data_IF_612434174275
#
_entry.id   IF_612434174275
#
_cell.length_a   1.000
_cell.length_b   1.000
_cell.length_c   1.000
_cell.angle_alpha   90.00
_cell.angle_beta   90.00
_cell.angle_gamma   90.00
#
_symmetry.space_group_name_H-M   'P 1'
#
loop_
_entity.id
_entity.type
_entity.pdbx_description
1 polymer ?
#
# COMPACT_ATOMS: atom_id res chain seq x y z
N UNK A 1 -0.61 30.24 11.73
CA UNK A 1 0.62 29.46 11.76
C UNK A 1 0.01 28.40 11.30
N UNK A 2 1.17 27.48 10.28
CA UNK A 2 1.39 26.51 10.24
C UNK A 2 1.83 25.35 10.70
N UNK A 3 1.26 24.59 11.03
CA UNK A 3 1.72 22.99 11.78
C UNK A 3 2.02 21.96 10.71
N UNK A 4 3.27 20.88 10.46
CA UNK A 4 4.19 20.28 9.13
C UNK A 4 3.15 18.88 9.73
N UNK A 5 2.62 18.47 9.42
CA UNK A 5 1.65 17.35 9.36
C UNK A 5 2.63 16.32 8.89
N UNK A 6 3.00 14.97 9.47
CA UNK A 6 3.04 13.34 8.90
C UNK A 6 2.42 12.85 9.27
N UNK A 7 2.10 11.86 8.33
CA UNK A 7 1.38 10.47 8.89
C UNK A 7 1.77 9.40 7.69
N UNK A 8 1.80 8.10 8.02
CA UNK A 8 2.56 6.67 7.46
C UNK A 8 1.59 6.15 7.59
N UNK A 9 1.64 4.71 6.79
CA UNK A 9 0.76 3.35 6.98
C UNK A 9 2.17 2.27 7.01
N UNK A 10 2.24 1.49 7.93
CA UNK A 10 2.82 1.06 8.58
C UNK A 10 2.33 -0.59 8.77
N UNK A 11 1.70 -0.85 7.72
CA UNK A 11 0.95 -2.39 8.40
C UNK A 11 0.07 -2.17 7.45
N UNK A 12 -0.74 -3.53 7.94
CA UNK A 12 -2.88 -3.61 7.45
C UNK A 12 -3.43 -4.34 8.03
N UNK A 13 -4.61 -5.05 7.73
CA UNK A 13 -4.96 -6.45 8.16
C UNK A 13 -5.55 -6.33 9.77
N UNK A 14 -5.71 -5.15 10.01
CA UNK A 14 -6.13 -4.68 11.63
C UNK A 14 -5.16 -5.79 12.79
N UNK A 15 -4.20 -5.51 12.07
CA UNK A 15 -3.08 -6.72 13.05
C UNK A 15 -1.97 -6.16 12.54
N UNK A 16 -0.77 -6.24 13.47
CA UNK A 16 0.02 -6.18 13.59
C UNK A 16 1.61 -7.35 13.83
N UNK A 17 2.63 -7.41 13.46
CA UNK A 17 3.86 -7.72 13.33
C UNK A 17 4.53 -7.46 13.75
N UNK A 18 5.51 -8.50 14.67
CA UNK A 18 6.89 -8.44 15.14
C UNK A 18 7.85 -7.42 13.88
N UNK A 19 7.60 -7.52 12.68
CA UNK A 19 8.61 -6.47 11.88
C UNK A 19 7.64 -5.39 11.71
N UNK A 20 6.66 -4.96 11.89
CA UNK A 20 5.76 -4.34 11.51
C UNK A 20 5.95 -2.89 12.82
N UNK A 21 5.99 -3.32 14.08
CA UNK A 21 5.98 -3.08 15.18
C UNK A 21 7.75 -2.68 14.92
N UNK A 22 8.48 -3.26 15.05
CA UNK A 22 10.10 -3.34 14.77
C UNK A 22 10.25 -1.65 13.77
N UNK A 23 9.55 -2.10 12.85
CA UNK A 23 9.64 -0.79 11.72
C UNK A 23 9.02 0.41 12.08
N UNK A 24 7.87 0.31 12.77
CA UNK A 24 6.99 1.42 13.34
C UNK A 24 7.83 2.11 14.02
N UNK A 25 8.60 1.49 15.15
CA UNK A 25 9.83 2.06 16.47
C UNK A 25 10.97 2.62 16.03
N UNK A 26 11.32 2.16 14.88
CA UNK A 26 12.52 2.90 13.88
C UNK A 26 12.24 4.34 13.17
N UNK A 27 10.87 3.67 12.50
CA UNK A 27 10.45 5.13 11.86
C UNK A 27 10.37 6.51 12.93
N UNK A 28 9.68 6.31 13.64
CA UNK A 28 9.20 7.68 15.32
C UNK A 28 10.67 7.72 15.56
N UNK A 29 11.43 6.83 16.00
CA UNK A 29 13.15 7.16 16.52
C UNK A 29 14.23 7.98 15.72
N UNK A 30 13.86 7.73 14.33
CA UNK A 30 14.60 8.09 13.40
C UNK A 30 14.00 9.72 13.32
N UNK A 31 12.63 10.08 12.82
CA UNK A 31 11.87 11.45 13.19
C UNK A 31 11.97 12.11 14.47
N UNK A 32 12.53 11.59 15.63
CA UNK A 32 12.39 12.12 17.24
C UNK A 32 13.85 12.69 16.87
N UNK A 33 14.71 11.88 16.77
CA UNK A 33 16.35 12.05 16.41
C UNK A 33 16.86 13.30 15.09
N UNK A 34 16.07 13.04 14.02
CA UNK A 34 16.55 13.82 13.29
C UNK A 34 15.95 15.49 13.24
N UNK A 35 14.68 15.34 14.10
CA UNK A 35 14.27 16.88 14.47
C UNK A 35 14.84 17.08 15.85
N UNK A 36 15.75 16.43 16.83
CA UNK A 36 16.72 17.06 17.67
C UNK A 36 15.99 17.01 19.57
N UNK A 37 14.49 16.36 18.94
CA UNK A 37 13.72 16.47 20.08
C UNK A 37 14.08 15.35 21.04
N UNK A 38 14.61 13.88 20.87
CA UNK A 38 15.87 13.02 21.61
C UNK A 38 17.15 13.10 21.06
N UNK A 39 18.10 12.87 21.69
CA UNK A 39 19.62 12.89 21.27
C UNK A 39 19.98 11.22 21.20
N UNK A 40 18.64 10.16 21.14
CA UNK A 40 19.17 8.93 20.96
C UNK A 40 17.96 7.87 20.72
N UNK A 41 18.31 7.27 20.23
CA UNK A 41 16.46 6.01 20.04
C UNK A 41 16.05 5.68 21.24
N UNK A 42 14.65 5.73 21.51
CA UNK A 42 13.84 5.36 22.67
C UNK A 42 12.86 4.51 22.47
N UNK A 43 12.49 3.91 21.16
CA UNK A 43 11.52 3.27 21.26
C UNK A 43 11.97 1.83 20.95
N UNK A 44 12.91 1.41 19.81
CA UNK A 44 13.86 0.88 19.31
C UNK A 44 14.50 0.03 19.87
N UNK A 45 14.41 -1.56 19.84
CA UNK A 45 14.68 -2.65 20.64
C UNK A 45 16.39 -3.11 19.89
N UNK A 46 16.99 -2.55 18.81
CA UNK A 46 18.06 -2.89 18.18
C UNK A 46 18.62 -1.63 17.44
N UNK A 47 19.24 -1.56 17.25
CA UNK A 47 20.49 -0.78 16.42
C UNK A 47 19.23 -0.09 15.26
N UNK A 48 19.23 1.45 15.15
CA UNK A 48 18.45 1.76 13.57
C UNK A 48 19.95 0.82 12.63
N UNK A 49 19.18 0.03 11.86
CA UNK A 49 19.77 0.55 9.96
C UNK A 49 19.84 1.20 9.79
N UNK A 50 21.32 1.16 8.73
CA UNK A 50 21.16 2.26 7.51
C UNK A 50 19.82 2.36 7.12
N UNK A 51 19.16 3.54 6.82
CA UNK A 51 18.00 3.46 5.89
C UNK A 51 18.53 2.93 4.56
N UNK A 52 16.99 2.27 3.75
CA UNK A 52 16.93 2.53 2.80
C UNK A 52 16.87 3.09 1.38
N UNK A 53 17.22 2.89 0.27
CA UNK A 53 16.64 4.35 -0.52
C UNK A 53 15.49 4.66 -0.46
N UNK A 54 15.07 6.04 -0.68
CA UNK A 54 14.42 6.67 -0.34
C UNK A 54 13.03 6.41 -2.03
N UNK A 55 12.04 6.01 -2.49
CA UNK A 55 11.50 6.33 -3.51
C UNK A 55 10.37 6.72 -2.79
N UNK A 56 10.31 8.20 -3.55
CA UNK A 56 9.04 9.31 -3.83
C UNK A 56 7.69 8.13 -4.87
N UNK A 57 6.49 8.52 -4.31
CA UNK A 57 5.63 8.18 -5.16
C UNK A 57 4.46 8.93 -5.29
N UNK A 58 4.07 9.17 -6.23
CA UNK A 58 2.92 10.38 -6.87
C UNK A 58 1.71 9.24 -6.81
N UNK A 59 0.55 9.42 -5.83
CA UNK A 59 -0.79 9.01 -5.98
C UNK A 59 -2.03 10.35 -6.19
N UNK A 60 -1.81 10.53 -7.55
CA UNK A 60 -2.78 11.74 -7.95
C UNK A 60 -3.98 11.45 -8.80
N UNK A 61 -4.17 10.13 -9.63
CA UNK A 61 -5.09 10.12 -10.65
C UNK A 61 -5.80 9.02 -10.04
N UNK A 62 -7.38 8.61 -10.97
CA UNK A 62 -7.82 7.96 -10.24
C UNK A 62 -7.45 6.60 -11.03
N UNK A 63 -7.26 6.95 -12.21
CA UNK A 63 -6.45 5.51 -13.04
C UNK A 63 -5.62 4.39 -12.18
N UNK A 64 -5.33 5.13 -11.34
CA UNK A 64 -4.25 4.62 -10.45
C UNK A 64 -4.85 3.40 -9.82
N UNK A 65 -6.25 3.68 -9.23
CA UNK A 65 -6.94 2.83 -8.57
C UNK A 65 -7.65 1.79 -9.34
N UNK A 66 -7.95 0.74 -8.51
CA UNK A 66 -8.94 -0.42 -9.55
C UNK A 66 -10.19 -0.55 -8.38
N UNK A 67 -11.24 -0.09 -8.68
CA UNK A 67 -12.69 0.06 -7.93
C UNK A 67 -13.94 -1.29 -8.11
N UNK A 68 -14.28 -2.18 -7.09
CA UNK A 68 -15.45 -2.55 -7.62
C UNK A 68 -16.94 -1.57 -8.22
N UNK A 69 -16.93 -2.38 -8.67
CA UNK A 69 -17.93 -1.92 -9.45
C UNK A 69 -19.89 -2.39 -8.95
N UNK A 70 -19.66 -3.23 -8.24
CA UNK A 70 -20.55 -4.40 -7.95
C UNK A 70 -20.21 -4.72 -6.57
N UNK A 71 -21.13 -5.59 -5.90
CA UNK A 71 -20.52 -6.41 -5.34
C UNK A 71 -19.37 -8.00 -6.19
N UNK A 72 -18.48 -8.52 -5.03
CA UNK A 72 -17.66 -9.44 -5.48
C UNK A 72 -16.24 -9.42 -4.73
N UNK A 73 -15.80 -10.68 -5.18
CA UNK A 73 -14.96 -11.30 -4.40
C UNK A 73 -13.44 -11.20 -5.40
N UNK A 74 -12.28 -9.81 -4.60
CA UNK A 74 -11.30 -10.03 -5.76
C UNK A 74 -10.15 -10.71 -4.86
N UNK A 75 -9.39 -11.30 -6.18
CA UNK A 75 -8.24 -12.26 -5.95
C UNK A 75 -7.26 -11.39 -6.51
N UNK A 76 -6.44 -11.16 -5.67
CA UNK A 76 -5.37 -10.19 -6.08
C UNK A 76 -4.24 -11.03 -6.57
N UNK A 77 -3.70 -10.57 -7.84
CA UNK A 77 -2.44 -11.82 -8.51
C UNK A 77 -1.56 -11.03 -8.33
N UNK A 78 -1.03 -9.91 -7.53
CA UNK A 78 0.14 -9.08 -7.54
C UNK A 78 0.38 -8.63 -5.94
N UNK A 79 1.33 -8.41 -5.39
CA UNK A 79 1.94 -8.20 -4.64
C UNK A 79 2.31 -6.83 -3.83
N UNK A 80 2.02 -6.91 -2.57
CA UNK A 80 2.49 -5.27 -2.24
C UNK A 80 3.54 -4.68 -2.26
N UNK A 81 4.37 -3.80 -3.01
CA UNK A 81 5.77 -2.80 -3.00
C UNK A 81 6.08 -3.66 -4.53
N UNK A 82 5.52 -4.72 -5.29
CA UNK A 82 5.89 -5.19 -6.64
C UNK A 82 5.42 -3.86 -7.78
N UNK A 83 6.70 -3.65 -8.71
CA UNK A 83 6.56 -3.02 -9.90
C UNK A 83 5.68 -3.36 -10.67
N UNK A 84 4.68 -2.53 -11.82
CA UNK A 84 4.40 -3.15 -12.46
C UNK A 84 4.01 -2.62 -14.05
N UNK A 85 2.80 -2.71 -14.59
CA UNK A 85 3.15 -2.26 -16.32
C UNK A 85 1.78 -1.76 -16.26
N UNK A 86 1.15 -1.36 -17.31
CA UNK A 86 0.01 -0.75 -18.11
C UNK A 86 -0.66 -2.20 -18.80
N UNK A 87 -1.00 -2.23 -18.54
CA UNK A 87 -2.13 -4.10 -18.86
C UNK A 87 -1.80 -5.11 -17.85
N UNK A 88 -1.01 -4.95 -17.17
CA UNK A 88 -0.49 -5.92 -16.39
C UNK A 88 -1.50 -6.47 -15.57
N UNK A 89 -1.77 -7.73 -15.26
CA UNK A 89 -2.97 -8.76 -14.41
C UNK A 89 -2.82 -7.93 -12.83
N UNK A 90 -3.73 -7.29 -12.54
CA UNK A 90 -4.10 -6.85 -11.16
C UNK A 90 -4.48 -7.66 -10.35
N UNK A 91 -5.49 -8.70 -10.85
CA UNK A 91 -6.34 -9.96 -10.17
C UNK A 91 -7.55 -10.28 -10.99
N UNK A 92 -7.92 -11.69 -10.46
CA UNK A 92 -9.38 -11.82 -10.94
C UNK A 92 -10.26 -11.11 -10.47
N UNK A 93 -11.72 -11.06 -10.45
CA UNK A 93 -12.95 -10.78 -9.59
C UNK A 93 -13.92 -11.54 -9.58
N UNK A 94 -14.49 -12.15 -9.01
CA UNK A 94 -15.50 -13.42 -8.94
C UNK A 94 -16.72 -13.03 -8.64
N UNK A 95 -17.29 -13.00 -9.86
CA UNK A 95 -19.03 -12.90 -8.88
C UNK A 95 -19.45 -14.47 -8.79
N UNK A 96 -19.83 -14.74 -7.47
CA UNK A 96 -19.85 -15.95 -6.91
C UNK A 96 -21.85 -16.10 -6.54
N UNK A 97 -22.26 -14.98 -6.80
CA UNK A 97 -23.95 -15.10 -7.30
C UNK A 97 -24.09 -15.49 -8.75
N UNK A 98 -23.15 -15.25 -9.75
CA UNK A 98 -23.51 -15.60 -10.75
C UNK A 98 -22.22 -16.84 -11.67
N UNK A 99 -22.09 -18.10 -11.06
CA UNK A 99 -21.55 -19.20 -11.42
C UNK A 99 -21.34 -19.56 -12.87
N UNK A 100 -21.76 -19.33 -13.60
CA UNK A 100 -22.08 -19.13 -15.12
C UNK A 100 -21.01 -18.54 -15.60
N UNK A 101 -20.79 -17.44 -15.37
CA UNK A 101 -20.12 -16.20 -15.29
C UNK A 101 -18.55 -16.60 -15.70
N UNK A 102 -17.55 -16.88 -16.17
CA UNK A 102 -15.91 -16.69 -15.77
C UNK A 102 -16.07 -15.26 -14.80
N UNK A 103 -14.79 -15.39 -14.07
CA UNK A 103 -13.77 -14.38 -13.25
C UNK A 103 -13.95 -13.17 -14.63
N UNK A 104 -13.57 -12.41 -13.89
CA UNK A 104 -13.15 -10.98 -14.97
C UNK A 104 -11.64 -10.58 -14.50
N UNK A 105 -10.82 -10.87 -15.47
CA UNK A 105 -9.28 -9.85 -15.33
C UNK A 105 -9.40 -8.64 -15.16
N UNK A 106 -8.96 -8.35 -14.02
CA UNK A 106 -8.74 -6.99 -13.76
C UNK A 106 -7.59 -6.65 -14.15
N UNK A 107 -7.12 -5.23 -14.49
CA UNK A 107 -5.58 -4.76 -15.27
C UNK A 107 -5.43 -3.61 -15.01
N UNK A 108 -3.85 -3.40 -14.88
CA UNK A 108 -3.77 -1.63 -14.33
C UNK A 108 -3.68 -1.15 -15.46
N UNK A 109 -4.10 0.45 -15.32
CA UNK A 109 -4.29 1.06 -16.45
C UNK A 109 -3.14 1.99 -16.34
N UNK A 110 -1.82 1.99 -15.55
CA UNK A 110 -0.70 2.76 -15.09
C UNK A 110 0.08 1.95 -14.72
N UNK A 111 1.09 2.51 -15.31
CA UNK A 111 2.57 1.63 -14.61
C UNK A 111 3.23 2.51 -12.97
N UNK A 112 3.59 1.48 -11.94
CA UNK A 112 4.26 1.86 -10.93
C UNK A 112 4.52 0.65 -10.09
N UNK A 113 4.12 1.16 -8.57
CA UNK A 113 4.49 0.10 -7.59
C UNK A 113 3.03 0.31 -7.01
N UNK A 114 2.94 -1.07 -6.69
CA UNK A 114 1.42 -1.10 -5.82
C UNK A 114 1.64 -1.02 -4.60
N UNK A 115 0.97 -0.03 -3.97
CA UNK A 115 1.01 0.47 -2.84
C UNK A 115 -0.33 0.30 -1.89
N UNK A 116 -0.95 -0.03 -1.98
CA UNK A 116 -2.25 -0.68 -1.54
C UNK A 116 -2.87 -1.69 -2.11
N UNK A 117 -3.83 -3.05 -1.24
CA UNK A 117 -4.28 -3.58 -2.09
C UNK A 117 -5.68 -4.11 -0.64
N UNK A 118 -6.70 -4.44 -0.97
CA UNK A 118 -8.06 -5.42 -0.56
C UNK A 118 -7.47 -5.89 0.59
N UNK A 119 -7.77 -5.68 2.08
CA UNK A 119 -7.74 -7.19 2.73
C UNK A 119 -8.53 -8.43 2.65
N UNK A 120 -9.58 -8.07 2.14
CA UNK A 120 -10.80 -9.01 2.78
C UNK A 120 -10.86 -9.01 1.01
N UNK A 121 -11.40 -10.38 0.39
CA UNK A 121 -12.00 -10.89 -0.83
C UNK A 121 -13.03 -10.23 -0.96
N UNK A 122 -14.12 -10.40 -0.21
CA UNK A 122 -15.23 -10.24 -0.74
C UNK A 122 -15.52 -8.39 -0.39
N UNK A 123 -16.21 -7.85 -1.69
CA UNK A 123 -16.00 -6.36 -1.20
C UNK A 123 -17.50 -5.57 -2.07
N UNK A 124 -17.55 -4.44 -2.42
CA UNK A 124 -19.44 -3.43 -2.80
C UNK A 124 -18.50 -2.81 -3.59
N UNK A 125 -19.44 -2.46 -4.28
CA UNK A 125 -19.12 -1.21 -4.95
C UNK A 125 -18.87 -0.20 -5.00
N UNK A 126 -17.70 0.49 -5.21
CA UNK A 126 -17.13 1.81 -4.79
C UNK A 126 -15.26 1.39 -3.68
N UNK A 127 -15.79 0.08 -3.50
CA UNK A 127 -14.41 -0.69 -2.80
C UNK A 127 -13.08 -0.69 -3.45
N UNK A 128 -11.91 -0.08 -2.90
CA UNK A 128 -10.55 -0.07 -3.72
C UNK A 128 -10.07 -1.23 -3.64
N UNK A 129 -9.79 -1.93 -4.78
CA UNK A 129 -9.46 -3.46 -4.60
C UNK A 129 -7.39 -3.42 -4.70
N UNK A 130 -7.12 -2.40 -5.26
CA UNK A 130 -5.66 -2.59 -5.73
C UNK A 130 -4.83 -1.09 -6.26
N UNK A 131 -4.53 -0.58 -5.56
CA UNK A 131 -3.73 0.52 -6.10
C UNK A 131 -2.25 1.15 -6.80
N UNK A 132 -1.68 1.55 -7.54
CA UNK A 132 -0.34 1.44 -7.90
C UNK A 132 -0.12 2.96 -8.41
N UNK A 133 1.08 3.23 -7.09
CA UNK A 133 1.30 5.01 -7.34
C UNK A 133 2.58 5.00 -8.32
N UNK A 134 2.77 6.02 -8.97
CA UNK A 134 3.85 6.27 -10.25
C UNK A 134 5.30 6.84 -9.18
N UNK A 135 6.55 6.37 -9.69
CA UNK A 135 7.58 6.72 -8.99
C UNK A 135 8.01 7.87 -9.65
N UNK A 136 8.50 9.21 -8.99
CA UNK A 136 8.52 10.17 -9.37
C UNK A 136 10.24 10.32 -9.29
N UNK A 137 10.80 10.68 -10.35
CA UNK A 137 12.42 10.78 -10.48
C UNK A 137 12.87 12.36 -9.71
N UNK A 138 13.43 12.08 -8.80
CA UNK A 138 14.31 12.94 -8.03
C UNK A 138 15.36 13.60 -8.57
#
# INVERSE_FOLDING_TARGET
AGTVGLSGEFGGGGTVTPETMAFTASAIDRLLVTLGIVERPVLSRAPLAEPGPLQLLSLSRHSQGIYANNRGWFEPAVALGATVSVGELAGCYHDLERLEQPEEELRFAESGIVISHRLHCDSQAGDCLIQVAEPIAS
#
